data_IF_306513190236
#
_entry.id   IF_306513190236
#
_cell.length_a   1.000
_cell.length_b   1.000
_cell.length_c   1.000
_cell.angle_alpha   90.00
_cell.angle_beta   90.00
_cell.angle_gamma   90.00
#
_symmetry.space_group_name_H-M   'P 1'
#
loop_
_entity.id
_entity.type
_entity.pdbx_description
1 polymer ?
#
# COMPACT_ATOMS: atom_id res chain seq x y z
N UNK A 1 20.98 1.74 13.04
CA UNK A 1 20.62 0.91 13.68
C UNK A 1 19.61 2.25 14.26
N UNK A 2 17.95 1.90 14.62
CA UNK A 2 17.87 3.35 15.75
C UNK A 2 18.11 3.55 17.10
N UNK A 3 18.45 4.51 17.30
CA UNK A 3 19.44 4.83 18.25
C UNK A 3 18.02 4.69 19.62
N UNK A 4 17.03 4.36 19.61
CA UNK A 4 15.72 4.55 20.14
C UNK A 4 15.52 3.12 20.21
N UNK A 5 14.89 2.54 21.78
CA UNK A 5 14.39 1.53 21.92
C UNK A 5 12.85 1.39 21.27
N UNK A 6 12.68 0.13 20.86
CA UNK A 6 11.48 -0.11 20.15
C UNK A 6 10.37 0.26 21.00
N UNK A 7 9.37 0.96 20.35
CA UNK A 7 8.06 1.37 21.17
C UNK A 7 6.66 0.64 21.14
N UNK A 8 7.06 -0.64 20.50
CA UNK A 8 5.46 -1.79 20.18
C UNK A 8 5.46 -2.34 21.69
N UNK A 9 4.33 -1.98 22.54
CA UNK A 9 3.98 -2.44 23.78
C UNK A 9 2.98 -3.33 23.53
N UNK A 10 2.59 -3.85 24.36
CA UNK A 10 0.96 -5.05 23.96
C UNK A 10 -0.33 -3.71 24.44
N UNK A 11 -0.33 -2.65 24.93
CA UNK A 11 -0.75 -1.18 25.20
C UNK A 11 -1.18 -1.26 23.36
N UNK A 12 0.04 -0.74 23.29
CA UNK A 12 -0.01 0.09 21.36
C UNK A 12 -0.39 -0.95 20.68
N UNK A 13 0.24 -2.11 20.57
CA UNK A 13 -0.46 -3.15 19.56
C UNK A 13 -2.18 -3.52 19.84
N UNK A 14 -2.43 -3.53 20.87
CA UNK A 14 -4.39 -3.49 21.37
C UNK A 14 -4.99 -2.36 20.85
N UNK A 15 -4.43 -1.25 21.20
CA UNK A 15 -4.96 0.13 20.64
C UNK A 15 -5.17 0.05 18.93
N UNK A 16 -4.02 -0.18 18.42
CA UNK A 16 -3.67 -0.01 16.49
C UNK A 16 -4.71 -1.19 16.20
N UNK A 17 -4.62 -2.81 16.79
CA UNK A 17 -5.70 -3.72 16.24
C UNK A 17 -7.25 -3.31 16.71
N UNK A 18 -7.30 -3.18 17.54
CA UNK A 18 -8.70 -2.40 17.40
C UNK A 18 -9.29 -1.56 16.89
N UNK A 19 -8.23 -0.18 16.71
CA UNK A 19 -8.19 0.60 15.83
C UNK A 19 -8.46 0.11 14.26
N UNK A 20 -7.83 -0.97 13.87
CA UNK A 20 -8.32 -1.32 12.04
C UNK A 20 -8.93 -1.85 12.63
N UNK A 21 -9.55 -3.09 13.55
CA UNK A 21 -11.18 -3.86 13.37
C UNK A 21 -12.24 -2.73 13.47
N UNK A 22 -12.27 -1.84 13.76
CA UNK A 22 -13.15 -0.54 14.02
C UNK A 22 -13.16 -0.08 12.85
N UNK A 23 -11.95 0.72 12.12
CA UNK A 23 -12.14 0.85 10.33
C UNK A 23 -12.59 -0.14 9.56
N UNK A 24 -11.91 -1.61 9.92
CA UNK A 24 -12.77 -2.36 8.66
C UNK A 24 -14.36 -3.17 9.01
N UNK A 25 -14.81 -2.62 10.10
CA UNK A 25 -15.97 -2.97 10.69
C UNK A 25 -16.84 -2.02 10.10
N UNK A 26 -16.25 -0.35 10.34
CA UNK A 26 -17.09 0.35 9.67
C UNK A 26 -17.06 0.48 7.98
N UNK A 27 -16.20 -0.17 7.69
CA UNK A 27 -15.89 -0.34 5.50
C UNK A 27 -17.45 -1.34 5.07
N UNK A 28 -16.95 -2.66 6.35
CA UNK A 28 -17.86 -3.65 5.80
C UNK A 28 -19.45 -3.27 6.17
N UNK A 29 -19.91 -2.44 7.11
CA UNK A 29 -20.83 -1.80 7.62
C UNK A 29 -21.79 -0.97 6.38
N UNK A 30 -20.98 -0.26 5.98
CA UNK A 30 -20.48 0.65 4.35
C UNK A 30 -21.17 0.17 3.52
N UNK A 31 -20.95 -1.23 3.05
CA UNK A 31 -21.20 -1.86 2.41
C UNK A 31 -22.30 -2.54 2.04
N UNK A 32 -22.55 -3.16 4.14
CA UNK A 32 -24.09 -3.62 3.90
C UNK A 32 -25.05 -2.65 4.00
N UNK A 33 -24.96 -1.72 4.31
CA UNK A 33 -26.15 -0.61 4.28
C UNK A 33 -26.68 -0.34 2.60
N UNK A 34 -25.84 0.38 1.92
CA UNK A 34 -25.31 0.79 0.86
C UNK A 34 -25.13 0.16 -0.43
N UNK A 35 -25.17 -1.35 0.24
CA UNK A 35 -25.46 -2.79 -0.99
C UNK A 35 -24.10 -1.93 -2.55
N UNK A 36 -24.15 -2.94 -3.65
CA UNK A 36 -23.61 -2.75 -4.38
C UNK A 36 -23.74 -1.63 -5.61
N UNK A 37 -23.14 -0.55 -5.04
CA UNK A 37 -23.09 0.91 -5.71
C UNK A 37 -22.07 1.12 -6.61
N UNK A 38 -22.38 2.08 -7.64
CA UNK A 38 -21.00 2.66 -8.31
C UNK A 38 -20.60 4.04 -7.26
N UNK A 39 -19.14 4.11 -6.42
CA UNK A 39 -18.80 4.83 -5.36
C UNK A 39 -18.62 6.29 -6.46
N UNK A 40 -18.80 7.11 -5.91
CA UNK A 40 -18.93 8.69 -6.63
C UNK A 40 -17.77 8.87 -5.86
N UNK A 41 -16.92 10.78 -6.40
CA UNK A 41 -16.05 11.22 -6.48
C UNK A 41 -16.04 11.91 -5.01
N UNK A 42 -16.83 12.09 -4.95
CA UNK A 42 -17.46 12.82 -3.32
C UNK A 42 -17.37 12.22 -2.05
N UNK A 43 -17.82 10.50 -2.53
CA UNK A 43 -18.02 9.71 -1.19
C UNK A 43 -16.68 9.39 -1.47
N UNK A 44 -15.34 8.96 -2.11
CA UNK A 44 -14.30 8.53 -2.02
C UNK A 44 -13.23 9.44 -1.36
N UNK A 45 -13.09 10.81 -1.59
CA UNK A 45 -12.92 11.83 -1.10
C UNK A 45 -13.53 11.83 0.19
N UNK A 46 -14.58 11.99 0.79
CA UNK A 46 -15.07 11.69 2.23
C UNK A 46 -14.25 10.39 2.98
N UNK A 47 -14.26 9.54 2.24
CA UNK A 47 -13.58 8.15 2.71
C UNK A 47 -12.25 8.80 3.07
N UNK A 48 -11.47 9.25 2.13
CA UNK A 48 -10.10 9.36 1.72
C UNK A 48 -9.67 10.18 3.08
N UNK A 49 -10.40 11.37 2.87
CA UNK A 49 -10.25 12.02 4.20
C UNK A 49 -10.36 11.52 5.43
N UNK A 50 -11.35 10.78 5.83
CA UNK A 50 -11.67 9.92 6.96
C UNK A 50 -10.33 9.10 7.54
N UNK A 51 -9.99 8.36 6.19
CA UNK A 51 -9.04 7.59 6.64
C UNK A 51 -7.41 8.40 7.01
N UNK A 52 -7.35 9.26 6.18
CA UNK A 52 -6.10 10.58 7.18
C UNK A 52 -6.28 10.83 8.40
N UNK A 53 -7.13 11.46 8.30
CA UNK A 53 -7.79 12.24 9.70
C UNK A 53 -7.47 11.06 10.41
N UNK A 54 -7.49 9.52 10.46
CA UNK A 54 -8.03 8.41 11.25
C UNK A 54 -6.23 8.48 11.60
N UNK A 55 -5.68 8.60 10.41
CA UNK A 55 -3.85 8.16 10.85
C UNK A 55 -3.80 9.32 11.09
N UNK A 56 -3.78 10.81 11.45
CA UNK A 56 -3.32 12.03 11.92
C UNK A 56 -3.48 11.74 13.22
N UNK A 57 -4.82 11.34 13.95
CA UNK A 57 -5.13 11.34 15.03
C UNK A 57 -4.66 9.81 16.30
N UNK A 58 -4.25 8.62 15.07
CA UNK A 58 -3.31 7.87 15.70
C UNK A 58 -1.33 8.26 15.64
N UNK A 59 -1.48 9.11 15.12
CA UNK A 59 0.29 9.63 15.10
C UNK A 59 0.11 10.53 16.59
N UNK A 60 -1.00 11.58 16.54
CA UNK A 60 -0.93 12.35 17.65
C UNK A 60 -1.32 11.74 19.29
N UNK A 61 -1.89 10.69 19.05
CA UNK A 61 -1.87 9.53 20.05
C UNK A 61 -0.57 9.08 20.69
N UNK A 62 -0.32 8.72 19.58
CA UNK A 62 1.26 7.84 19.43
C UNK A 62 2.27 8.86 20.28
N UNK A 63 2.43 10.44 19.68
CA UNK A 63 2.88 11.08 20.34
C UNK A 63 2.74 11.65 21.65
N UNK A 64 1.80 11.86 21.62
CA UNK A 64 1.37 11.86 23.70
C UNK A 64 1.94 11.13 24.45
N UNK A 65 1.75 9.58 23.81
CA UNK A 65 1.99 8.59 25.26
C UNK A 65 3.60 8.86 24.64
N UNK A 66 4.39 8.04 23.89
CA UNK A 66 5.71 8.81 24.01
C UNK A 66 6.02 9.88 24.71
N UNK A 67 5.89 10.74 24.56
CA UNK A 67 6.36 12.37 24.75
C UNK A 67 6.17 12.57 26.40
N UNK A 68 5.18 11.48 27.33
CA UNK A 68 4.75 11.75 28.65
C UNK A 68 5.55 10.80 29.15
N UNK A 69 6.08 9.81 28.23
CA UNK A 69 6.78 8.25 28.81
C UNK A 69 8.28 8.83 29.38
N UNK A 70 8.23 8.52 30.49
CA UNK A 70 10.04 8.60 31.07
C UNK A 70 11.14 8.00 29.76
N UNK A 71 10.66 7.08 30.03
CA UNK A 71 11.74 6.44 28.76
C UNK A 71 11.69 6.98 27.83
N UNK A 72 10.77 7.38 26.89
CA UNK A 72 11.31 7.90 25.08
C UNK A 72 11.24 9.48 25.54
N UNK A 73 10.60 9.99 25.97
CA UNK A 73 10.25 11.62 26.05
C UNK A 73 10.14 12.15 24.43
N UNK A 74 10.19 13.57 24.75
CA UNK A 74 9.18 14.50 23.48
C UNK A 74 10.73 14.27 22.14
N UNK A 75 11.86 14.04 22.16
CA UNK A 75 12.75 14.22 20.99
C UNK A 75 12.19 12.38 19.94
N UNK A 76 12.15 11.31 21.36
CA UNK A 76 11.97 9.84 20.90
C UNK A 76 10.69 10.19 19.82
N UNK A 77 9.85 10.80 21.03
CA UNK A 77 8.48 11.02 20.02
C UNK A 77 8.15 11.29 18.82
N UNK A 78 8.67 12.31 18.62
CA UNK A 78 9.06 13.41 17.39
C UNK A 78 8.92 12.62 16.83
N UNK A 79 10.52 11.94 16.42
CA UNK A 79 10.79 11.15 15.60
C UNK A 79 10.44 9.70 15.18
N UNK A 80 9.71 9.20 16.09
CA UNK A 80 8.29 8.13 15.52
C UNK A 80 7.55 8.28 15.27
N UNK A 81 6.61 9.76 15.55
CA UNK A 81 6.20 10.12 14.57
C UNK A 81 6.65 10.74 13.22
N UNK A 82 7.37 11.47 12.86
CA UNK A 82 8.26 11.18 11.42
C UNK A 82 7.91 10.09 10.57
N UNK A 83 8.87 8.81 11.54
CA UNK A 83 9.26 7.52 10.91
C UNK A 83 7.58 7.32 10.25
N UNK A 84 6.95 6.98 10.97
CA UNK A 84 5.45 7.15 10.67
C UNK A 84 4.78 7.68 9.77
N UNK A 85 5.16 8.97 9.70
CA UNK A 85 4.22 9.50 8.44
C UNK A 85 5.73 9.53 7.59
N UNK A 86 6.49 9.23 7.38
CA UNK A 86 7.15 8.33 6.06
C UNK A 86 6.83 7.29 5.59
N UNK A 87 6.70 6.75 6.16
CA UNK A 87 6.13 5.19 5.73
C UNK A 87 4.80 5.23 5.68
N UNK A 88 4.09 5.71 6.18
CA UNK A 88 2.91 6.14 5.42
C UNK A 88 2.80 6.84 4.30
N UNK A 89 3.24 7.77 3.84
CA UNK A 89 3.46 8.14 2.61
C UNK A 89 4.38 7.43 1.54
N UNK A 90 4.83 6.82 2.02
CA UNK A 90 5.65 5.86 1.11
C UNK A 90 4.84 5.02 0.24
N UNK A 91 3.82 4.36 1.64
CA UNK A 91 3.55 3.34 1.51
C UNK A 91 2.02 3.55 0.29
N UNK A 92 1.87 4.81 0.81
CA UNK A 92 0.58 5.58 -0.19
C UNK A 92 1.22 5.78 -1.61
N UNK A 93 2.43 6.14 -1.68
CA UNK A 93 2.61 6.62 -2.89
C UNK A 93 2.86 5.00 -3.52
N UNK A 94 3.51 4.06 -2.94
CA UNK A 94 3.87 2.89 -3.73
C UNK A 94 2.12 2.55 -4.47
N UNK A 95 1.10 2.85 -3.17
CA UNK A 95 0.18 2.09 -3.59
C UNK A 95 -0.61 2.32 -4.54
N UNK A 96 -0.82 3.53 -5.33
CA UNK A 96 -0.95 4.00 -6.83
C UNK A 96 -0.45 3.51 -7.44
N UNK A 97 0.99 2.90 -8.17
CA UNK A 97 1.14 1.40 -8.83
C UNK A 97 0.11 -0.04 -9.07
N UNK A 98 -0.59 -0.21 -7.35
CA UNK A 98 -1.00 -1.17 -7.36
C UNK A 98 -2.36 -0.99 -7.71
N UNK A 99 -3.21 0.41 -7.79
CA UNK A 99 -4.29 0.80 -8.14
C UNK A 99 -4.43 0.62 -9.56
N UNK A 100 -3.38 1.16 -10.63
CA UNK A 100 -3.62 0.61 -12.40
C UNK A 100 -3.33 -0.57 -12.11
N UNK A 101 -2.91 -1.40 -11.77
CA UNK A 101 -2.89 -2.84 -12.03
C UNK A 101 -4.09 -3.51 -11.44
N UNK A 102 -4.64 -2.84 -10.50
CA UNK A 102 -6.15 -2.93 -10.13
C UNK A 102 -7.07 -2.98 -11.11
N UNK A 103 -6.81 -1.53 -11.68
CA UNK A 103 -7.73 -1.03 -13.15
C UNK A 103 -7.46 -2.14 -14.14
N UNK A 104 -6.44 -2.50 -14.75
CA UNK A 104 -5.92 -3.54 -15.33
C UNK A 104 -6.92 -4.96 -15.65
N UNK A 105 -6.77 -5.67 -14.37
CA UNK A 105 -7.53 -6.87 -13.85
C UNK A 105 -8.90 -6.13 -14.24
N UNK A 106 -9.21 -5.77 -13.71
CA UNK A 106 -10.74 -5.53 -13.72
C UNK A 106 -11.05 -4.99 -14.92
N UNK A 107 -10.52 -4.44 -15.83
CA UNK A 107 -10.55 -4.33 -17.23
C UNK A 107 -10.65 -5.57 -17.90
N UNK A 108 -9.46 -5.87 -17.60
CA UNK A 108 -9.75 -7.56 -18.15
C UNK A 108 -10.74 -8.87 -18.25
N UNK A 109 -11.13 -8.86 -17.07
CA UNK A 109 -12.45 -9.48 -16.86
C UNK A 109 -13.45 -8.72 -16.43
N UNK A 110 -13.45 -7.68 -17.22
CA UNK A 110 -14.72 -6.81 -18.07
C UNK A 110 -15.52 -6.92 -16.31
N UNK A 111 -14.84 -6.67 -14.99
CA UNK A 111 -15.62 -6.80 -13.76
C UNK A 111 -16.80 -5.22 -14.22
N UNK A 112 -17.83 -5.09 -13.89
CA UNK A 112 -18.55 -4.44 -13.71
C UNK A 112 -18.44 -3.59 -12.58
N UNK A 113 -18.79 -2.09 -12.13
CA UNK A 113 -17.91 -1.45 -11.36
C UNK A 113 -18.63 -1.29 -10.17
N UNK A 114 -20.15 -1.69 -10.34
CA UNK A 114 -20.72 -2.51 -8.80
C UNK A 114 -20.40 -3.65 -8.32
N UNK A 115 -18.96 -4.29 -8.37
CA UNK A 115 -19.06 -5.25 -7.87
C UNK A 115 -17.29 -5.02 -7.60
N UNK A 116 -16.86 -4.08 -8.23
CA UNK A 116 -15.57 -4.12 -8.12
C UNK A 116 -14.99 -2.82 -6.43
N UNK A 117 -16.14 -3.02 -6.06
CA UNK A 117 -15.89 -2.54 -4.17
C UNK A 117 -16.56 -3.30 -3.50
N UNK A 118 -16.91 -4.37 -3.83
CA UNK A 118 -16.76 -6.20 -3.41
C UNK A 118 -15.41 -6.14 -3.04
N UNK A 119 -14.47 -6.50 -4.25
CA UNK A 119 -13.73 -7.37 -4.59
C UNK A 119 -12.73 -6.36 -3.75
N UNK A 120 -12.48 -4.88 -3.78
CA UNK A 120 -11.36 -4.00 -3.08
C UNK A 120 -11.72 -4.72 -1.91
N UNK A 121 -12.85 -4.70 -1.20
CA UNK A 121 -12.71 -4.55 0.45
C UNK A 121 -12.69 -5.72 1.12
N UNK A 122 -12.12 -6.74 0.16
CA UNK A 122 -12.12 -8.39 0.36
C UNK A 122 -10.85 -8.53 -0.02
N UNK A 123 -10.08 -7.43 -0.89
CA UNK A 123 -8.73 -7.28 -1.44
C UNK A 123 -7.93 -7.04 -0.06
N UNK A 124 -8.42 -5.39 0.38
CA UNK A 124 -7.99 -4.93 1.33
C UNK A 124 -8.06 -5.80 2.68
N UNK A 125 -8.74 -6.40 2.94
CA UNK A 125 -8.68 -7.64 3.74
C UNK A 125 -7.42 -8.37 4.25
N UNK A 126 -7.69 -9.36 2.63
CA UNK A 126 -6.18 -10.28 2.65
C UNK A 126 -4.92 -9.20 2.39
N UNK A 127 -4.48 -7.93 1.86
CA UNK A 127 -3.82 -7.59 1.93
C UNK A 127 -3.56 -7.01 3.97
N UNK A 128 -4.44 -6.51 4.50
CA UNK A 128 -3.86 -6.36 5.87
C UNK A 128 -2.88 -7.37 6.35
N UNK A 129 -3.87 -9.08 6.41
CA UNK A 129 -3.18 -10.27 6.57
C UNK A 129 -1.84 -10.35 6.09
N UNK A 130 -1.46 -10.65 5.28
CA UNK A 130 -0.60 -10.87 4.33
C UNK A 130 0.76 -9.66 4.55
N UNK A 131 0.35 -8.83 4.50
CA UNK A 131 1.15 -7.33 4.71
C UNK A 131 1.59 -7.55 6.38
N UNK A 132 0.80 -8.14 7.23
CA UNK A 132 1.22 -8.12 8.91
C UNK A 132 2.16 -8.87 8.88
N UNK A 133 1.93 -10.53 8.36
CA UNK A 133 2.68 -11.81 8.13
C UNK A 133 4.12 -11.41 7.60
N UNK A 134 4.19 -10.61 6.40
CA UNK A 134 5.35 -10.21 5.97
C UNK A 134 5.97 -9.25 6.44
N UNK A 135 5.44 -8.31 7.35
CA UNK A 135 6.31 -7.11 8.13
C UNK A 135 6.73 -7.89 9.33
N UNK A 136 6.12 -8.64 9.73
CA UNK A 136 6.85 -9.45 11.20
C UNK A 136 7.73 -10.81 10.24
N UNK A 137 7.73 -11.04 9.31
CA UNK A 137 8.89 -11.89 9.14
C UNK A 137 10.20 -11.02 8.61
N UNK A 138 9.60 -10.08 8.04
CA UNK A 138 10.49 -8.89 7.98
C UNK A 138 11.38 -8.42 8.78
N UNK A 139 10.64 -8.01 9.55
CA UNK A 139 10.81 -7.47 10.92
C UNK A 139 12.20 -8.81 12.01
N UNK A 140 11.77 -9.94 12.14
CA UNK A 140 12.46 -11.32 12.53
C UNK A 140 14.14 -11.40 11.89
N UNK A 141 13.74 -11.11 10.38
CA UNK A 141 15.10 -11.45 9.71
C UNK A 141 16.03 -10.04 9.99
N UNK A 142 15.59 -9.11 9.83
CA UNK A 142 16.57 -7.65 9.95
C UNK A 142 17.17 -7.60 11.21
N UNK A 143 16.10 -8.23 12.50
CA UNK A 143 16.58 -8.49 13.91
C UNK A 143 17.86 -9.59 14.41
N UNK A 144 17.34 -10.26 13.19
CA UNK A 144 18.43 -11.55 13.10
C UNK A 144 20.13 -11.35 12.20
N UNK A 145 19.70 -10.74 11.22
CA UNK A 145 20.75 -10.50 9.80
C UNK A 145 20.71 -9.29 9.75
N UNK A 146 21.52 -8.20 9.97
CA UNK A 146 21.53 -6.82 9.88
C UNK A 146 21.94 -6.70 8.28
N UNK A 147 22.80 -7.32 7.86
CA UNK A 147 23.20 -7.24 6.86
C UNK A 147 21.87 -7.47 5.73
N UNK A 148 20.92 -7.94 5.92
CA UNK A 148 19.35 -7.91 5.26
C UNK A 148 19.27 -6.42 4.25
N UNK A 149 19.20 -5.80 5.21
CA UNK A 149 19.18 -4.49 5.44
C UNK A 149 19.95 -3.70 3.72
N UNK A 150 21.30 -4.12 3.58
CA UNK A 150 22.08 -4.30 2.91
C UNK A 150 21.60 -4.69 1.42
N UNK A 151 20.30 -6.09 1.12
CA UNK A 151 20.36 -6.88 0.28
C UNK A 151 18.71 -6.24 -0.14
N UNK A 152 18.44 -5.32 0.88
CA UNK A 152 17.01 -4.56 0.83
C UNK A 152 17.49 -3.16 0.05
N UNK A 153 18.07 -2.49 0.34
CA UNK A 153 18.41 -1.53 -0.16
C UNK A 153 19.26 -1.24 -1.74
N UNK A 154 20.13 -2.63 -1.58
CA UNK A 154 20.20 -3.06 -3.67
C UNK A 154 19.20 -3.47 -4.20
N UNK A 155 18.28 -3.85 -3.54
CA UNK A 155 16.88 -3.94 -4.35
C UNK A 155 16.24 -3.39 -4.75
N UNK A 156 15.80 -2.24 -3.85
CA UNK A 156 14.86 -0.90 -4.03
C UNK A 156 15.86 0.02 -4.83
N UNK A 157 17.21 -0.21 -4.92
CA UNK A 157 18.22 0.87 -5.96
C UNK A 157 17.97 0.06 -7.54
N UNK A 158 18.25 -1.41 -7.32
CA UNK A 158 17.94 -1.95 -8.85
C UNK A 158 16.57 -1.69 -9.66
N UNK A 159 15.26 -1.65 -8.30
CA UNK A 159 13.94 -1.64 -9.04
C UNK A 159 13.97 -0.38 -9.54
N UNK A 160 14.13 0.74 -8.27
CA UNK A 160 13.97 2.16 -8.71
C UNK A 160 14.75 2.66 -10.28
N UNK A 161 16.15 1.96 -10.43
CA UNK A 161 17.02 1.85 -11.52
C UNK A 161 16.15 1.86 -13.04
N UNK A 162 15.45 -0.03 -12.64
CA UNK A 162 15.34 -1.11 -13.76
C UNK A 162 13.41 0.29 -13.99
N UNK A 163 12.26 0.60 -13.34
CA UNK A 163 11.46 1.22 -13.06
C UNK A 163 11.44 2.42 -14.05
N UNK A 164 13.05 3.45 -13.93
CA UNK A 164 13.60 4.63 -14.79
C UNK A 164 13.61 4.40 -16.73
N UNK A 165 14.36 2.80 -16.24
CA UNK A 165 14.55 2.35 -17.90
C UNK A 165 13.41 1.42 -18.46
N UNK A 166 12.61 0.93 -17.89
CA UNK A 166 11.54 0.29 -18.51
C UNK A 166 10.46 1.70 -19.59
N UNK A 167 10.99 1.67 -20.79
CA UNK A 167 9.60 2.27 -21.87
C UNK A 167 8.43 0.64 -21.59
N UNK A 168 7.35 1.35 -21.14
CA UNK A 168 5.82 0.51 -21.01
C UNK A 168 5.93 -0.36 -21.76
N UNK A 169 7.19 -1.29 -21.18
CA UNK A 169 6.88 -2.79 -21.59
C UNK A 169 5.75 -3.56 -19.86
N UNK A 170 5.04 -2.87 -20.11
CA UNK A 170 3.54 -3.33 -18.83
C UNK A 170 3.90 -4.64 -18.57
N UNK A 171 4.63 -5.44 -17.99
CA UNK A 171 4.91 -6.81 -18.00
C UNK A 171 3.47 -7.23 -17.88
N UNK A 172 2.94 -8.00 -18.77
CA UNK A 172 1.47 -8.42 -18.11
C UNK A 172 1.72 -9.63 -17.38
N UNK A 173 1.69 -8.69 -16.21
CA UNK A 173 1.17 -9.24 -14.76
C UNK A 173 -0.20 -10.06 -15.10
N UNK A 174 -0.76 -9.48 -15.63
CA UNK A 174 -2.22 -10.39 -16.38
C UNK A 174 -1.63 -11.34 -16.97
N UNK A 175 -0.48 -11.58 -17.05
CA UNK A 175 -0.12 -12.63 -18.00
C UNK A 175 -0.32 -14.18 -17.83
N UNK A 176 -1.21 -14.78 -18.71
CA UNK A 176 -1.10 -15.93 -18.92
C UNK A 176 -0.75 -17.12 -18.04
N UNK A 177 0.65 -16.55 -17.63
CA UNK A 177 0.95 -17.93 -16.72
C UNK A 177 0.34 -17.70 -15.04
N UNK A 178 0.20 -16.92 -15.16
CA UNK A 178 -0.43 -16.61 -12.90
C UNK A 178 -1.82 -16.83 -13.18
N UNK A 179 -2.57 -16.60 -14.21
CA UNK A 179 -3.76 -16.71 -14.69
C UNK A 179 -4.13 -18.56 -15.08
N UNK A 180 -2.60 -19.08 -15.48
CA UNK A 180 -3.21 -20.67 -15.87
C UNK A 180 -2.67 -21.41 -14.66
N UNK A 181 -2.07 -20.92 -13.57
CA UNK A 181 -2.07 -21.55 -12.69
C UNK A 181 -2.98 -21.55 -11.39
N UNK A 182 -3.15 -20.35 -11.47
CA UNK A 182 -4.66 -20.66 -10.31
C UNK A 182 -5.87 -21.32 -11.11
N UNK A 183 -5.84 -20.93 -12.76
CA UNK A 183 -7.07 -22.14 -12.94
C UNK A 183 -6.98 -23.52 -12.70
N UNK A 184 -5.57 -24.26 -12.77
CA UNK A 184 -4.83 -25.40 -12.54
C UNK A 184 -5.20 -25.66 -11.21
N UNK A 185 -5.79 -24.81 -10.24
CA UNK A 185 -5.75 -24.98 -8.80
C UNK A 185 -7.15 -25.03 -8.18
N UNK A 186 -7.52 -24.19 -8.79
CA UNK A 186 -8.92 -23.73 -8.87
C UNK A 186 -10.18 -23.63 -9.70
N UNK A 187 -11.02 -24.93 -9.40
CA UNK A 187 -12.10 -25.24 -10.58
C UNK A 187 -13.15 -23.52 -10.75
N UNK A 188 -12.96 -22.77 -11.83
CA UNK A 188 -13.31 -21.61 -11.99
C UNK A 188 -14.49 -21.73 -13.27
N UNK A 189 -15.78 -21.43 -12.67
CA UNK A 189 -16.73 -21.27 -13.51
C UNK A 189 -17.03 -20.56 -14.62
N UNK A 190 -17.79 -20.56 -15.33
CA UNK A 190 -17.54 -19.54 -16.93
C UNK A 190 -17.99 -17.94 -16.58
N UNK A 191 -19.21 -17.63 -15.59
CA UNK A 191 -19.65 -16.86 -15.75
C UNK A 191 -19.88 -16.12 -14.36
N UNK A 192 -20.32 -14.63 -14.42
CA UNK A 192 -20.48 -13.76 -13.13
C UNK A 192 -21.78 -14.61 -12.76
N UNK A 193 -21.97 -14.72 -11.33
CA UNK A 193 -22.67 -15.15 -10.62
C UNK A 193 -23.44 -13.94 -9.75
N UNK A 194 -23.77 -12.34 -10.15
CA UNK A 194 -23.59 -11.20 -9.39
C UNK A 194 -22.02 -10.64 -8.56
N UNK A 195 -22.50 -10.91 -7.64
CA UNK A 195 -21.24 -10.27 -6.06
C UNK A 195 -21.02 -11.37 -5.55
N UNK A 196 -21.53 -12.52 -6.44
CA UNK A 196 -20.67 -13.85 -5.06
C UNK A 196 -19.56 -14.38 -5.45
N UNK A 197 -18.46 -15.00 -4.56
CA UNK A 197 -17.86 -15.53 -4.95
C UNK A 197 -17.22 -17.04 -5.11
N UNK A 198 -18.92 -17.67 -5.02
CA UNK A 198 -19.00 -19.00 -4.95
C UNK A 198 -20.33 -19.25 -5.40
N UNK A 199 -20.62 -20.04 -6.40
CA UNK A 199 -21.53 -20.49 -6.75
C UNK A 199 -21.68 -22.23 -6.66
N UNK A 200 -23.31 -22.85 -6.95
CA UNK A 200 -23.01 -24.57 -7.02
C UNK A 200 -23.58 -24.67 -8.38
N UNK A 201 -22.83 -25.43 -9.28
CA UNK A 201 -22.82 -26.22 -10.58
C UNK A 201 -22.72 -27.43 -10.51
N UNK A 202 -23.57 -28.05 -10.87
CA UNK A 202 -23.87 -29.51 -10.84
C UNK A 202 -23.94 -30.07 -9.74
N UNK A 203 -24.36 -29.80 -8.79
CA UNK A 203 -23.70 -29.89 -7.22
C UNK A 203 -22.81 -29.60 -6.57
N UNK A 204 -21.79 -29.09 -7.00
CA UNK A 204 -20.48 -28.73 -6.73
C UNK A 204 -20.37 -27.31 -6.55
N UNK A 205 -19.91 -26.67 -4.98
CA UNK A 205 -19.34 -25.51 -4.86
C UNK A 205 -17.86 -25.21 -6.00
N UNK A 206 -18.21 -24.34 -6.88
CA UNK A 206 -17.24 -24.02 -7.69
C UNK A 206 -17.06 -22.43 -7.54
N UNK A 207 -15.74 -21.60 -7.99
CA UNK A 207 -15.21 -20.23 -7.54
C UNK A 207 -16.13 -19.81 -9.09
N UNK A 208 -16.37 -18.84 -9.13
CA UNK A 208 -17.09 -17.24 -9.95
C UNK A 208 -15.69 -16.69 -10.65
N UNK A 209 -15.84 -16.09 -11.19
CA UNK A 209 -14.68 -14.97 -12.54
C UNK A 209 -14.32 -13.99 -11.22
N UNK A 210 -15.18 -14.01 -10.18
CA UNK A 210 -14.81 -12.71 -9.27
C UNK A 210 -13.73 -13.43 -8.11
N UNK A 211 -14.91 -14.44 -7.83
CA UNK A 211 -13.16 -15.39 -6.84
C UNK A 211 -12.01 -15.06 -7.46
N UNK A 212 -11.45 -14.97 -8.82
CA UNK A 212 -10.58 -15.63 -9.77
C UNK A 212 -9.59 -13.81 -9.64
N UNK A 213 -10.41 -13.06 -9.57
CA UNK A 213 -10.24 -11.69 -9.78
C UNK A 213 -9.50 -10.88 -8.36
N UNK A 214 -10.59 -11.45 -7.21
CA UNK A 214 -9.36 -11.47 -6.00
C UNK A 214 -8.80 -11.98 -5.83
N UNK A 215 -8.59 -13.26 -5.98
CA UNK A 215 -7.02 -14.06 -5.84
C UNK A 215 -5.84 -12.97 -6.65
N UNK A 216 -6.25 -13.08 -7.88
CA UNK A 216 -5.59 -11.82 -8.55
C UNK A 216 -4.77 -10.46 -8.14
N UNK A 217 -5.76 -9.69 -7.40
CA UNK A 217 -5.36 -8.48 -6.62
C UNK A 217 -4.60 -8.81 -5.77
N UNK A 218 -5.01 -9.95 -5.02
CA UNK A 218 -3.86 -10.35 -3.47
C UNK A 218 -2.64 -10.73 -3.63
N UNK A 219 -2.44 -11.31 -4.88
CA UNK A 219 -1.53 -12.21 -5.76
C UNK A 219 -0.56 -10.55 -6.19
N UNK A 220 -1.17 -10.10 -6.46
CA UNK A 220 -0.34 -8.54 -6.98
C UNK A 220 0.17 -7.82 -5.78
N UNK A 221 -0.66 -7.79 -4.71
CA UNK A 221 -0.26 -7.27 -3.62
C UNK A 221 0.57 -7.49 -3.04
N UNK A 222 0.46 -9.00 -2.77
CA UNK A 222 2.08 -9.62 -2.67
C UNK A 222 3.19 -8.98 -3.42
N UNK A 223 3.27 -9.33 -4.64
CA UNK A 223 4.10 -8.32 -5.43
C UNK A 223 4.34 -7.28 -5.40
N UNK A 224 3.68 -6.56 -4.85
CA UNK A 224 3.93 -5.17 -4.69
C UNK A 224 5.01 -4.59 -3.29
N UNK A 225 4.31 -6.19 -2.28
CA UNK A 225 4.68 -5.92 -0.89
C UNK A 225 5.98 -5.92 -0.72
N UNK A 226 6.69 -6.91 -1.49
CA UNK A 226 7.88 -6.94 -1.68
C UNK A 226 8.68 -5.58 -2.20
N UNK A 227 8.41 -4.99 -2.49
CA UNK A 227 8.78 -3.71 -2.89
C UNK A 227 9.37 -2.40 -1.65
N UNK A 228 7.70 -2.07 -0.98
CA UNK A 228 7.29 -1.49 -0.71
C UNK A 228 7.51 -1.75 1.21
N UNK A 229 7.50 -2.99 1.40
CA UNK A 229 7.96 -3.45 2.86
C UNK A 229 9.80 -2.90 3.09
N UNK A 230 10.62 -3.39 2.67
CA UNK A 230 11.81 -2.81 2.22
C UNK A 230 12.19 -1.48 2.24
N UNK A 231 11.22 -0.41 1.32
CA UNK A 231 11.10 0.65 1.55
C UNK A 231 10.82 1.22 3.24
N UNK A 232 10.13 0.54 3.35
CA UNK A 232 9.82 1.25 5.15
C UNK A 232 10.54 0.76 5.84
N UNK A 233 11.48 -0.11 5.67
CA UNK A 233 12.31 -0.74 6.81
C UNK A 233 13.44 -0.01 6.42
N UNK A 234 13.87 1.09 5.30
CA UNK A 234 15.12 1.64 5.09
C UNK A 234 14.72 3.35 6.06
N UNK A 235 13.11 3.33 6.81
CA UNK A 235 13.05 4.54 6.93
C UNK A 235 13.06 4.32 8.74
N UNK A 236 12.74 3.00 8.90
CA UNK A 236 13.08 2.64 10.73
C UNK A 236 12.82 1.07 10.95
N UNK A 237 13.49 0.53 11.49
CA UNK A 237 13.53 -0.63 11.60
C UNK A 237 12.76 -1.02 13.18
N UNK A 238 11.85 -0.31 13.31
CA UNK A 238 10.99 -0.69 14.62
C UNK A 238 9.50 -1.24 13.97
N UNK A 239 9.23 -2.56 14.29
CA UNK A 239 8.55 -3.42 13.66
C UNK A 239 6.78 -2.31 14.11
N UNK A 240 6.72 -2.18 15.20
CA UNK A 240 4.82 -1.70 15.37
C UNK A 240 5.19 -0.20 14.76
N UNK A 241 6.17 0.46 14.12
CA UNK A 241 5.89 2.20 13.48
C UNK A 241 6.24 1.13 11.59
N UNK A 242 6.91 0.21 11.49
CA UNK A 242 6.29 -0.40 10.28
C UNK A 242 5.43 -1.09 9.81
N UNK A 243 4.83 -1.81 10.85
CA UNK A 243 3.42 -2.05 10.71
C UNK A 243 2.08 -1.22 11.01
N UNK A 244 2.17 -0.03 11.75
CA UNK A 244 0.86 0.43 11.89
C UNK A 244 0.96 1.74 10.55
N UNK A 245 1.97 2.30 10.20
CA UNK A 245 2.04 3.14 8.52
C UNK A 245 1.97 1.97 7.48
N UNK A 246 2.36 1.28 7.74
CA UNK A 246 1.86 0.12 6.25
C UNK A 246 0.34 -0.07 6.43
N UNK A 247 0.03 -0.39 7.42
CA UNK A 247 -1.49 -1.05 7.64
C UNK A 247 -3.00 -0.12 7.41
N UNK A 248 -2.21 1.45 8.25
CA UNK A 248 -3.12 2.72 8.09
C UNK A 248 -3.17 3.21 6.32
N UNK A 249 -2.04 3.11 5.72
CA UNK A 249 -1.78 3.18 4.27
C UNK A 249 -2.74 2.59 3.40
N UNK A 250 -2.37 1.09 4.05
CA UNK A 250 -3.50 0.25 2.87
C UNK A 250 -5.13 0.07 3.16
N UNK A 251 -5.25 0.42 4.38
CA UNK A 251 -7.21 0.69 4.34
C UNK A 251 -7.84 2.09 3.64
N UNK A 252 -6.56 3.20 3.44
CA UNK A 252 -7.35 3.96 2.67
C UNK A 252 -7.18 3.54 1.06
N UNK A 253 -6.59 2.56 0.54
CA UNK A 253 -6.37 2.11 -0.72
C UNK A 253 -7.85 2.33 -1.80
N UNK A 254 -9.07 1.30 -0.34
CA UNK A 254 -10.16 1.34 -1.34
C UNK A 254 -10.76 2.37 -1.59
N UNK A 255 -10.47 3.35 -1.35
CA UNK A 255 -11.56 4.86 -1.35
C UNK A 255 -10.37 5.77 -2.65
N UNK A 256 -9.18 5.45 -2.08
CA UNK A 256 -8.19 6.18 -3.39
C UNK A 256 -8.44 5.57 -4.61
N UNK A 257 -8.85 4.23 -4.73
CA UNK A 257 -9.10 3.41 -5.83
C UNK A 257 -9.71 4.41 -6.92
N UNK A 258 -11.31 4.36 -6.26
CA UNK A 258 -12.48 5.07 -6.79
C UNK A 258 -11.94 6.52 -7.33
N UNK A 259 -10.93 7.58 -6.27
CA UNK A 259 -10.51 8.76 -6.33
C UNK A 259 -9.28 8.90 -7.73
N UNK A 260 -8.68 7.86 -8.10
CA UNK A 260 -8.01 7.64 -9.13
C UNK A 260 -8.46 7.06 -10.22
N UNK A 261 -9.28 5.65 -10.39
CA UNK A 261 -10.06 5.31 -11.27
C UNK A 261 -10.19 6.22 -12.51
N UNK A 262 -10.69 7.67 -11.90
CA UNK A 262 -11.28 8.99 -13.08
C UNK A 262 -10.35 9.52 -13.39
N UNK A 263 -9.21 9.68 -13.06
CA UNK A 263 -7.90 10.62 -12.98
C UNK A 263 -6.44 10.16 -13.44
N UNK A 264 -6.25 8.64 -13.45
CA UNK A 264 -5.20 7.54 -13.83
C UNK A 264 -4.18 8.09 -14.37
N UNK A 265 -4.72 8.29 -15.87
CA UNK A 265 -4.36 8.58 -17.30
C UNK A 265 -3.50 10.16 -16.74
N UNK A 266 -3.91 10.75 -15.48
CA UNK A 266 -3.07 12.30 -15.95
C UNK A 266 -1.81 12.04 -15.10
N UNK A 267 -0.99 11.39 -14.34
CA UNK A 267 -0.06 11.18 -13.47
C UNK A 267 0.78 10.32 -13.97
N UNK A 268 0.90 10.82 -15.48
CA UNK A 268 2.02 10.23 -16.44
C UNK A 268 3.32 10.27 -15.77
N UNK A 269 3.96 10.97 -14.78
CA UNK A 269 5.07 11.21 -14.47
C UNK A 269 5.35 10.66 -13.26
N UNK A 270 4.60 10.08 -12.49
CA UNK A 270 4.32 9.72 -10.98
C UNK A 270 5.37 8.95 -11.00
N UNK A 271 5.49 7.66 -12.15
CA UNK A 271 6.25 6.42 -12.21
C UNK A 271 7.92 7.08 -11.98
N UNK A 272 7.91 8.05 -12.29
CA UNK A 272 9.88 8.66 -12.81
C UNK A 272 9.68 8.90 -11.31
N UNK A 273 8.80 9.70 -10.46
CA UNK A 273 9.20 9.98 -9.19
C UNK A 273 9.19 9.19 -7.91
N UNK A 274 8.48 7.82 -8.27
CA UNK A 274 8.59 6.31 -7.31
C UNK A 274 9.94 6.34 -7.54
N UNK A 275 10.35 5.95 -8.74
CA UNK A 275 11.71 5.44 -9.71
C UNK A 275 12.89 6.20 -8.95
N UNK A 276 12.99 7.28 -8.77
CA UNK A 276 13.70 8.44 -7.79
C UNK A 276 13.49 8.02 -6.02
N UNK A 277 12.38 8.09 -5.60
CA UNK A 277 12.18 7.97 -4.69
C UNK A 277 12.50 6.12 -3.80
N UNK A 278 12.38 5.40 -4.89
CA UNK A 278 13.30 4.06 -4.35
C UNK A 278 14.65 4.15 -4.36
N UNK A 279 15.08 4.61 -5.71
CA UNK A 279 16.71 4.59 -5.83
C UNK A 279 17.41 5.33 -4.26
N UNK A 280 17.17 6.44 -4.62
CA UNK A 280 17.39 7.27 -3.02
C UNK A 280 17.38 6.57 -1.97
N UNK A 281 16.15 5.71 -1.41
CA UNK A 281 16.40 4.73 -0.68
C UNK A 281 16.93 3.83 -0.49
N UNK A 282 16.95 3.35 -1.97
CA UNK A 282 17.93 2.04 -1.31
C UNK A 282 19.36 2.23 -1.85
N UNK A 283 19.75 3.71 -2.20
CA UNK A 283 21.31 4.28 -1.84
C UNK A 283 21.53 4.87 -0.54
N UNK A 284 20.52 5.28 0.13
CA UNK A 284 20.62 5.94 1.75
C UNK A 284 20.87 4.63 2.46
N UNK A 285 20.15 3.50 2.23
CA UNK A 285 20.06 2.30 2.94
C UNK A 285 22.03 2.00 2.74
N UNK A 286 22.22 1.34 1.49
CA UNK A 286 23.59 1.12 1.14
C UNK A 286 24.77 1.66 1.83
N UNK A 287 24.12 2.94 2.08
CA UNK A 287 25.06 4.12 2.40
C UNK A 287 25.44 4.75 4.23
N UNK A 288 24.52 3.68 4.92
CA UNK A 288 23.84 4.04 6.10
C UNK A 288 25.17 3.43 7.46
N UNK A 289 26.14 2.90 6.76
CA UNK A 289 27.16 3.06 7.68
C UNK A 289 28.36 4.14 7.74
N UNK A 290 28.17 4.64 6.65
CA UNK A 290 29.26 6.22 5.85
C UNK A 290 28.71 7.12 6.09
N UNK A 291 27.48 7.40 6.20
CA UNK A 291 26.67 8.73 6.27
C UNK A 291 25.41 8.52 6.72
N UNK A 292 24.95 9.31 8.02
CA UNK A 292 23.74 9.39 8.56
C UNK A 292 22.96 10.48 8.03
N UNK A 293 21.75 9.84 7.58
CA UNK A 293 20.70 10.92 7.09
C UNK A 293 19.63 10.91 7.56
N UNK A 294 19.57 12.37 7.98
CA UNK A 294 18.08 12.10 9.06
C UNK A 294 16.69 11.79 8.39
N UNK A 295 15.98 11.68 9.51
CA UNK A 295 14.38 11.39 8.46
C UNK A 295 13.85 12.57 7.91
N UNK A 296 14.19 13.87 8.70
CA UNK A 296 13.69 14.78 8.41
C UNK A 296 14.09 15.27 6.76
N UNK A 297 15.41 14.94 6.58
CA UNK A 297 15.93 15.14 5.14
C UNK A 297 15.40 14.05 4.29
N UNK A 298 15.47 13.28 4.41
CA UNK A 298 14.22 11.62 3.88
C UNK A 298 13.06 11.97 3.06
N UNK A 299 12.09 12.53 4.47
CA UNK A 299 10.83 13.16 4.02
C UNK A 299 10.62 13.67 2.89
N UNK A 300 11.50 14.97 3.36
CA UNK A 300 11.84 15.97 2.33
C UNK A 300 12.11 15.74 0.92
N UNK A 301 12.85 14.66 0.66
CA UNK A 301 12.85 14.74 -0.46
C UNK A 301 12.22 13.52 -1.00
N UNK A 302 11.64 13.06 -0.36
CA UNK A 302 10.52 12.43 -0.82
C UNK A 302 9.12 13.06 -1.60
N UNK A 303 8.80 13.63 -0.15
CA UNK A 303 8.33 14.84 -0.90
C UNK A 303 8.12 15.40 -1.58
N UNK A 304 9.36 16.06 -1.91
CA UNK A 304 9.24 16.77 -3.09
C UNK A 304 9.36 16.26 -4.38
N UNK A 305 10.42 15.31 -4.43
CA UNK A 305 10.11 14.02 -5.31
C UNK A 305 8.55 13.99 -6.26
N UNK A 306 7.89 13.47 -4.97
CA UNK A 306 6.42 12.98 -5.73
C UNK A 306 5.39 14.03 -5.87
N UNK A 307 5.60 15.25 -5.16
CA UNK A 307 5.22 17.01 -5.44
C UNK A 307 5.27 17.22 -6.58
N UNK A 308 6.78 16.88 -7.52
CA UNK A 308 7.11 17.69 -8.14
C UNK A 308 6.70 16.37 -9.60
N UNK A 309 6.81 15.38 -9.24
CA UNK A 309 6.20 14.53 -10.44
C UNK A 309 4.53 14.44 -10.54
N UNK A 310 3.90 14.71 -9.18
CA UNK A 310 2.64 15.11 -9.78
C UNK A 310 2.13 16.25 -10.23
N UNK A 311 2.64 17.61 -9.77
CA UNK A 311 2.59 18.84 -10.25
C UNK A 311 3.23 18.80 -11.83
N UNK A 312 3.95 18.12 -12.52
CA UNK A 312 4.52 18.08 -14.11
C UNK A 312 3.45 17.22 -14.59
N UNK A 313 3.19 16.28 -14.12
CA UNK A 313 1.92 15.45 -14.97
C UNK A 313 0.71 16.03 -14.90
N UNK A 314 0.44 17.11 -13.49
CA UNK A 314 -0.90 18.18 -13.99
C UNK A 314 -0.66 19.03 -15.48
N UNK A 315 0.19 19.58 -14.78
CA UNK A 315 0.60 20.88 -16.01
C UNK A 315 1.01 19.96 -17.85
N UNK A 316 1.45 18.86 -17.30
CA UNK A 316 1.46 18.25 -19.13
C UNK A 316 0.28 17.70 -19.73
N UNK A 317 -0.64 17.45 -19.08
CA UNK A 317 -2.37 17.09 -19.05
C UNK A 317 -2.79 17.83 -19.57
N UNK A 318 -2.88 19.27 -19.04
CA UNK A 318 -3.45 20.39 -19.63
C UNK A 318 -2.82 20.63 -20.57
N UNK A 319 -1.97 20.69 -20.93
CA UNK A 319 -1.48 21.69 -21.86
C UNK A 319 -1.77 20.59 -23.75
N UNK A 320 -2.05 18.74 -22.99
CA UNK A 320 -2.47 18.12 -23.94
C UNK A 320 -3.85 18.26 -24.69
N UNK A 321 -4.80 18.36 -23.38
CA UNK A 321 -6.24 18.82 -23.87
C UNK A 321 -6.67 20.16 -24.43
N UNK A 322 -5.52 21.06 -24.06
CA UNK A 322 -5.82 22.86 -24.83
C UNK A 322 -5.30 22.54 -26.04
N UNK A 323 -4.78 21.29 -26.60
CA UNK A 323 -4.28 21.09 -27.88
C UNK A 323 -5.49 20.25 -28.84
#
# INVERSE_FOLDING_TARGET
MSEFPEVGTPLFYGVFFTAVLLMVAADMFSLRKNGSHKVGIKEALAWSGLWVAVSCLFAGWLYIELAGNPVYGAAVAKEKVLEFFTGYILEKSLAVDNIFVFLMIFGYFKVAPKYQHRVLLYGVFGALVLRAVMIFIGAALVRQFEWILYLFGAFLLYTGIRMMKSEEDEEDLSGNRLLGVVKKIIPVGSEFHGDKFFTIENGKKIATPLFLVLIMIELSDVIFAVDSIPAVFAVTTDPFIVLTSNIFAVLGLRAMYFLLADVAERFVFLKYGLAFVLSFIGLKMLMMHWVHIPISISLSVVFGALGASILTSLIYTKKQVDK
#
